data_IF_121412140662
#
_entry.id   IF_121412140662
#
_cell.length_a   1.000
_cell.length_b   1.000
_cell.length_c   1.000
_cell.angle_alpha   90.00
_cell.angle_beta   90.00
_cell.angle_gamma   90.00
#
_symmetry.space_group_name_H-M   'P 1'
#
loop_
_entity.id
_entity.type
_entity.pdbx_description
1 polymer ?
#
# COMPACT_ATOMS: atom_id res chain seq x y z
N UNK A 1 -7.43 18.82 3.59
CA UNK A 1 -8.08 17.39 3.33
C UNK A 1 -7.13 16.48 2.54
N UNK A 2 -6.68 16.94 1.20
CA UNK A 2 -5.39 15.95 0.32
C UNK A 2 -3.94 15.53 1.35
N UNK A 3 -3.67 14.72 1.78
CA UNK A 3 -2.04 14.74 1.99
C UNK A 3 -0.94 15.36 1.74
N UNK A 4 -1.24 15.55 0.42
CA UNK A 4 -0.23 15.94 -0.95
C UNK A 4 -0.48 17.53 -1.19
N UNK A 5 -1.62 17.78 -0.89
CA UNK A 5 -2.19 19.17 -1.26
C UNK A 5 -2.39 19.56 -2.35
N UNK A 6 -3.20 18.35 -3.18
CA UNK A 6 -3.59 18.66 -4.82
C UNK A 6 -4.45 19.96 -4.46
N UNK A 7 -3.87 21.11 -5.67
CA UNK A 7 -4.88 22.15 -5.85
C UNK A 7 -6.38 22.01 -6.95
N UNK A 8 -6.72 21.22 -5.83
CA UNK A 8 -8.33 20.77 -5.75
C UNK A 8 -9.67 21.88 -7.01
N UNK A 9 -9.24 22.99 -6.54
CA UNK A 9 -10.36 23.67 -7.11
C UNK A 9 -9.52 24.32 -8.65
N UNK A 10 -8.29 24.61 -8.56
CA UNK A 10 -8.26 24.56 -10.15
C UNK A 10 -7.75 23.95 -10.87
N UNK A 11 -7.71 21.74 -10.92
CA UNK A 11 -7.54 21.18 -11.53
C UNK A 11 -8.99 20.80 -12.07
N UNK A 12 -10.04 20.84 -11.11
CA UNK A 12 -11.54 20.65 -11.35
C UNK A 12 -12.09 21.96 -12.30
N UNK A 13 -11.79 23.32 -12.09
CA UNK A 13 -11.87 24.52 -12.83
C UNK A 13 -11.68 24.27 -14.59
N UNK A 14 -10.42 23.29 -14.50
CA UNK A 14 -9.65 23.19 -16.16
C UNK A 14 -10.42 21.86 -16.74
N UNK A 15 -11.03 21.07 -15.49
CA UNK A 15 -11.84 20.07 -16.10
C UNK A 15 -13.31 19.71 -16.48
N UNK A 16 -13.59 21.31 -16.04
CA UNK A 16 -15.27 22.02 -16.27
C UNK A 16 -14.95 22.38 -17.34
N UNK A 17 -13.77 23.21 -17.62
CA UNK A 17 -13.53 24.05 -19.41
C UNK A 17 -12.92 22.99 -20.63
N UNK A 18 -12.85 21.84 -20.14
CA UNK A 18 -12.22 20.88 -21.09
C UNK A 18 -11.01 20.76 -21.19
N UNK A 19 -10.16 21.35 -20.42
CA UNK A 19 -8.33 21.84 -20.41
C UNK A 19 -8.03 20.44 -19.81
N UNK A 20 -8.00 18.87 -20.04
CA UNK A 20 -7.43 17.97 -19.62
C UNK A 20 -6.04 17.87 -19.00
N UNK A 21 -5.00 18.29 -20.22
CA UNK A 21 -3.56 18.65 -20.47
C UNK A 21 -3.38 19.54 -19.02
N UNK A 22 -4.22 20.55 -19.26
CA UNK A 22 -3.30 21.55 -18.07
C UNK A 22 -3.85 20.89 -16.83
N UNK A 23 -5.24 20.34 -16.62
CA UNK A 23 -5.84 19.56 -14.91
C UNK A 23 -4.80 18.41 -14.90
N UNK A 24 -4.32 17.78 -15.36
CA UNK A 24 -3.60 17.28 -15.26
C UNK A 24 -1.53 17.57 -14.28
N UNK A 25 -1.58 18.65 -15.56
CA UNK A 25 -0.34 19.44 -14.97
C UNK A 25 -0.06 20.01 -13.41
N UNK A 26 -1.86 20.34 -13.51
CA UNK A 26 -2.21 21.07 -12.15
C UNK A 26 -2.01 19.97 -11.03
N UNK A 27 -2.10 18.73 -10.86
CA UNK A 27 -2.19 17.57 -10.31
C UNK A 27 -1.06 17.22 -9.97
N UNK A 28 -0.29 17.10 -11.09
CA UNK A 28 1.18 16.95 -10.79
C UNK A 28 2.26 17.73 -10.27
N UNK A 29 1.60 18.51 -9.94
CA UNK A 29 2.47 19.88 -8.98
C UNK A 29 2.33 19.22 -7.51
N UNK A 30 2.17 18.38 -7.13
CA UNK A 30 1.75 18.13 -5.42
C UNK A 30 2.15 16.62 -5.58
N UNK A 31 0.97 16.10 -6.83
CA UNK A 31 0.74 14.36 -6.78
C UNK A 31 1.60 13.75 -7.60
N UNK A 32 2.66 13.01 -7.41
CA UNK A 32 3.18 11.98 -8.14
C UNK A 32 2.54 10.93 -8.78
N UNK A 33 1.43 10.35 -8.02
CA UNK A 33 0.70 9.18 -8.85
C UNK A 33 -0.07 9.71 -9.37
N UNK A 34 -0.90 10.55 -9.69
CA UNK A 34 -2.54 10.81 -9.78
C UNK A 34 -3.42 9.69 -10.20
N UNK A 35 -2.82 8.74 -11.48
CA UNK A 35 -3.58 7.43 -11.74
C UNK A 35 -4.44 6.31 -10.84
N UNK A 36 -2.69 6.35 -9.22
CA UNK A 36 -3.16 5.86 -8.60
C UNK A 36 -4.11 6.65 -7.70
N UNK A 37 -3.68 7.44 -7.14
CA UNK A 37 -4.36 8.02 -6.00
C UNK A 37 -5.95 8.30 -6.02
N UNK A 38 -6.27 8.63 -7.52
CA UNK A 38 -8.07 8.77 -7.84
C UNK A 38 -8.37 7.24 -7.60
N UNK A 39 -7.92 6.31 -7.80
CA UNK A 39 -8.36 5.09 -7.59
C UNK A 39 -8.29 4.83 -5.98
N UNK A 40 -7.29 4.58 -5.30
CA UNK A 40 -6.80 3.68 -4.30
C UNK A 40 -7.39 4.65 -2.73
N UNK A 41 -7.15 6.32 -2.94
CA UNK A 41 -7.59 7.10 -1.89
C UNK A 41 -8.67 6.70 -0.93
N UNK A 42 -8.76 6.87 0.68
CA UNK A 42 -9.90 6.96 0.91
C UNK A 42 -10.73 8.41 0.76
N UNK A 43 -11.18 8.56 -0.24
CA UNK A 43 -11.75 10.03 -0.40
C UNK A 43 -12.59 10.45 0.65
N UNK A 44 -13.46 9.78 1.04
CA UNK A 44 -14.47 9.77 1.79
C UNK A 44 -14.08 10.22 2.62
N UNK A 45 -12.68 9.90 3.63
CA UNK A 45 -12.35 10.44 4.87
C UNK A 45 -11.18 11.90 4.73
N UNK A 46 -10.76 11.95 3.44
CA UNK A 46 -10.10 12.83 2.89
C UNK A 46 -10.35 14.43 1.99
N UNK A 47 -10.22 14.19 0.91
CA UNK A 47 -10.79 15.51 0.10
C UNK A 47 -12.47 15.80 0.00
N UNK A 48 -13.11 14.98 -0.17
CA UNK A 48 -14.42 14.53 -0.20
C UNK A 48 -14.95 14.55 1.24
N UNK A 49 -14.43 13.99 2.12
CA UNK A 49 -14.67 14.26 3.44
C UNK A 49 -14.85 15.44 4.38
N UNK A 50 -14.06 16.60 3.05
CA UNK A 50 -13.70 18.01 3.97
C UNK A 50 -14.51 18.75 2.43
N UNK A 51 -14.70 18.92 1.75
CA UNK A 51 -15.56 18.99 0.62
C UNK A 51 -17.33 19.97 1.21
N UNK A 52 -17.06 21.34 1.15
CA UNK A 52 -17.76 22.04 1.13
C UNK A 52 -19.46 21.79 0.96
N UNK A 53 -19.01 21.33 -0.33
CA UNK A 53 -21.01 20.81 -0.88
C UNK A 53 -21.58 19.54 0.09
N UNK A 54 -20.65 18.69 0.82
CA UNK A 54 -20.84 17.55 1.55
C UNK A 54 -22.08 18.53 2.99
N UNK A 55 -21.36 18.96 3.53
CA UNK A 55 -23.14 20.22 3.89
C UNK A 55 -24.55 20.28 3.22
N UNK A 56 -24.45 20.69 1.59
CA UNK A 56 -25.45 20.38 1.08
C UNK A 56 -26.26 19.56 0.19
N UNK A 57 -25.61 18.40 0.50
CA UNK A 57 -25.62 17.32 -0.44
C UNK A 57 -24.73 16.04 -0.09
N UNK A 58 -24.31 15.88 -1.92
CA UNK A 58 -23.21 15.43 -2.17
C UNK A 58 -22.00 15.84 -2.24
N UNK A 59 -20.85 15.40 -1.64
CA UNK A 59 -19.31 16.23 -2.13
C UNK A 59 -19.50 16.32 -3.91
N UNK A 60 -17.97 16.97 -4.38
CA UNK A 60 -17.73 16.70 -5.38
C UNK A 60 -17.12 15.12 -5.10
N UNK A 61 -17.64 14.52 -6.82
CA UNK A 61 -16.77 13.40 -6.73
C UNK A 61 -15.13 13.76 -7.46
N UNK A 62 -14.20 14.05 -6.11
CA UNK A 62 -12.89 14.60 -6.49
C UNK A 62 -11.75 13.88 -6.81
N UNK A 63 -12.30 12.14 -6.50
CA UNK A 63 -11.41 10.83 -6.83
C UNK A 63 -11.44 10.55 -7.96
N UNK A 64 -12.95 10.52 -8.61
CA UNK A 64 -13.23 9.85 -9.81
C UNK A 64 -12.85 11.19 -10.71
N UNK A 65 -13.03 12.39 -10.31
CA UNK A 65 -12.46 13.28 -11.23
C UNK A 65 -11.03 13.21 -11.71
N UNK A 66 -10.26 13.12 -10.23
CA UNK A 66 -8.67 12.71 -10.72
C UNK A 66 -8.13 11.92 -11.71
N UNK A 67 -9.10 10.75 -11.20
CA UNK A 67 -9.05 9.09 -11.86
C UNK A 67 -9.10 9.98 -13.07
N UNK A 68 -10.12 10.54 -14.09
CA UNK A 68 -10.92 10.77 -15.25
C UNK A 68 -9.43 11.63 -15.80
N UNK A 69 -9.44 12.55 -15.22
CA UNK A 69 -7.90 13.22 -15.64
C UNK A 69 -6.45 12.32 -15.71
N UNK A 70 -6.05 11.45 -15.13
CA UNK A 70 -4.83 11.08 -15.41
C UNK A 70 -5.09 9.91 -16.32
N UNK A 71 -6.49 9.21 -16.56
CA UNK A 71 -6.59 8.07 -17.44
C UNK A 71 -6.77 8.90 -19.04
N UNK A 72 -7.32 9.77 -18.67
CA UNK A 72 -7.33 10.54 -20.26
C UNK A 72 -6.35 11.15 -20.63
N UNK A 73 -5.26 11.79 -19.91
CA UNK A 73 -4.13 12.27 -20.16
C UNK A 73 -3.05 10.63 -20.42
N UNK A 74 -2.92 9.65 -19.80
CA UNK A 74 -2.26 8.52 -20.26
C UNK A 74 -2.81 7.73 -21.87
N UNK A 75 -3.89 8.17 -22.02
CA UNK A 75 -4.28 7.46 -22.49
C UNK A 75 -3.84 8.46 -24.75
N UNK A 76 -4.08 9.59 -24.01
CA UNK A 76 -4.04 10.60 -25.02
C UNK A 76 -1.82 10.78 -25.71
N UNK A 77 -1.08 10.89 -24.33
CA UNK A 77 -0.25 11.26 -24.43
C UNK A 77 0.69 9.09 -24.76
N UNK A 78 0.31 8.12 -24.41
CA UNK A 78 0.81 6.94 -24.73
C UNK A 78 0.92 7.17 -26.39
N UNK A 79 0.23 7.77 -27.19
CA UNK A 79 0.47 8.11 -28.50
C UNK A 79 1.76 9.06 -29.40
N UNK A 80 1.87 9.80 -28.19
CA UNK A 80 3.42 10.70 -28.52
C UNK A 80 4.30 10.04 -27.54
N UNK A 81 4.52 9.31 -26.88
CA UNK A 81 5.34 9.08 -26.39
C UNK A 81 6.75 8.02 -27.12
N UNK A 82 5.81 7.35 -28.05
CA UNK A 82 7.22 6.42 -29.44
C UNK A 82 8.04 7.46 -29.91
N UNK A 83 7.96 8.76 -30.07
CA UNK A 83 8.65 9.06 -30.56
C UNK A 83 9.87 10.42 -29.68
N UNK A 84 9.91 10.47 -28.71
CA UNK A 84 10.44 11.46 -28.26
C UNK A 84 11.20 11.70 -26.90
N UNK A 85 12.42 10.74 -27.63
CA UNK A 85 13.79 11.06 -26.17
C UNK A 85 14.01 12.34 -25.25
N UNK A 86 13.17 12.78 -24.40
CA UNK A 86 13.92 13.92 -23.18
C UNK A 86 13.93 13.21 -22.02
N UNK A 87 15.11 12.20 -22.08
CA UNK A 87 16.02 12.17 -20.80
C UNK A 87 16.60 13.96 -20.31
N UNK A 88 16.04 14.62 -19.50
CA UNK A 88 16.61 15.93 -19.29
C UNK A 88 17.99 15.38 -18.45
N UNK A 89 19.28 15.97 -19.44
CA UNK A 89 20.56 15.46 -19.06
C UNK A 89 20.64 16.29 -17.83
N UNK A 90 20.67 15.59 -16.80
CA UNK A 90 21.40 15.94 -15.40
C UNK A 90 22.63 16.29 -15.54
N UNK A 91 22.74 17.41 -14.77
CA UNK A 91 23.93 18.49 -15.33
C UNK A 91 25.58 17.59 -14.90
N UNK A 92 26.64 18.22 -15.05
CA UNK A 92 27.84 16.98 -14.45
C UNK A 92 27.87 17.68 -13.14
N UNK A 93 28.27 16.91 -12.20
CA UNK A 93 28.21 16.49 -10.98
C UNK A 93 26.74 16.87 -10.06
N UNK A 94 26.02 16.05 -10.88
CA UNK A 94 24.63 16.44 -9.76
C UNK A 94 24.97 15.74 -8.63
N UNK A 95 23.71 16.41 -7.66
CA UNK A 95 23.99 15.32 -6.31
C UNK A 95 22.84 14.04 -6.47
N UNK A 96 23.81 13.19 -5.75
CA UNK A 96 22.72 11.62 -5.73
C UNK A 96 22.40 11.40 -4.52
N UNK A 97 20.76 10.63 -4.82
CA UNK A 97 20.30 10.43 -3.54
C UNK A 97 19.87 8.54 -4.06
N UNK A 98 19.86 8.21 -2.90
CA UNK A 98 19.66 6.83 -2.91
C UNK A 98 18.16 6.22 -2.06
N UNK A 99 17.19 5.44 -3.19
CA UNK A 99 15.88 5.19 -2.08
C UNK A 99 16.01 3.73 -1.91
N UNK A 100 15.95 3.39 -0.57
CA UNK A 100 15.65 1.92 -0.19
C UNK A 100 14.18 1.69 -0.35
N UNK A 101 13.80 0.58 -1.16
CA UNK A 101 12.25 0.18 -1.32
C UNK A 101 11.45 0.95 -2.68
N UNK A 102 11.02 0.73 -3.28
CA UNK A 102 10.30 1.31 -4.36
C UNK A 102 8.13 1.55 -3.85
N UNK A 103 8.31 1.75 -2.98
CA UNK A 103 6.35 1.74 -2.40
C UNK A 103 6.32 2.95 -2.60
N UNK A 104 5.44 3.78 -2.59
CA UNK A 104 4.57 5.14 -2.77
C UNK A 104 5.09 6.46 -2.33
N UNK A 105 5.79 5.90 -1.19
CA UNK A 105 6.62 7.35 -0.51
C UNK A 105 8.27 7.17 -1.09
N UNK A 106 9.03 6.18 -1.36
CA UNK A 106 9.82 6.20 -2.59
C UNK A 106 9.75 6.73 -3.67
N UNK A 107 8.45 6.22 -4.07
CA UNK A 107 8.17 6.83 -5.73
C UNK A 107 8.14 8.04 -5.58
N UNK A 108 7.54 8.94 -4.42
CA UNK A 108 7.09 10.52 -4.23
C UNK A 108 8.29 11.62 -4.18
N UNK A 109 9.08 10.69 -3.45
CA UNK A 109 10.69 10.99 -2.94
C UNK A 109 11.29 11.08 -4.06
N UNK A 110 11.61 9.92 -4.97
CA UNK A 110 12.24 10.00 -6.35
C UNK A 110 11.85 10.92 -7.45
N UNK A 111 10.42 10.78 -7.40
CA UNK A 111 9.95 11.92 -8.55
C UNK A 111 10.24 13.26 -8.15
N UNK A 112 9.89 13.72 -6.90
CA UNK A 112 10.31 15.01 -6.44
C UNK A 112 11.69 15.31 -6.32
N UNK A 113 12.59 14.51 -6.12
CA UNK A 113 14.37 14.90 -5.79
C UNK A 113 14.62 15.10 -7.86
N UNK A 114 14.01 13.48 -8.64
CA UNK A 114 14.51 13.82 -9.81
C UNK A 114 13.59 15.57 -10.78
N UNK A 115 12.96 16.00 -9.89
CA UNK A 115 11.83 17.07 -11.11
C UNK A 115 12.95 18.49 -10.41
N UNK A 116 13.40 18.42 -9.04
CA UNK A 116 14.69 19.14 -8.73
C UNK A 116 16.48 18.87 -9.68
N UNK A 117 16.42 18.25 -10.24
CA UNK A 117 17.80 17.89 -11.07
C UNK A 117 18.73 17.11 -10.09
N UNK A 118 18.23 16.36 -9.09
CA UNK A 118 19.22 15.34 -8.30
C UNK A 118 18.62 13.68 -8.98
N UNK A 119 20.10 13.49 -9.30
CA UNK A 119 20.06 11.78 -9.81
C UNK A 119 19.37 11.10 -8.74
N UNK A 120 18.62 10.04 -9.16
CA UNK A 120 18.16 9.13 -8.47
C UNK A 120 18.12 8.06 -8.55
N UNK A 121 18.66 7.32 -7.57
CA UNK A 121 18.69 5.72 -7.63
C UNK A 121 17.54 5.02 -6.84
N UNK A 122 16.89 4.08 -7.35
CA UNK A 122 15.93 3.33 -6.18
C UNK A 122 15.85 1.81 -6.08
N UNK A 123 16.75 1.17 -5.11
CA UNK A 123 16.79 -0.31 -4.89
C UNK A 123 15.59 -0.98 -4.23
N UNK A 124 14.98 -2.06 -5.15
CA UNK A 124 13.59 -2.72 -4.82
C UNK A 124 14.32 -4.11 -4.79
N UNK A 125 13.40 -4.56 -3.41
CA UNK A 125 14.39 -6.19 -3.43
C UNK A 125 13.52 -7.01 -4.10
N UNK A 126 11.97 -6.98 -4.55
CA UNK A 126 11.57 -7.60 -5.32
C UNK A 126 11.96 -7.57 -7.05
N UNK A 127 11.51 -8.09 -8.20
CA UNK A 127 11.37 -8.18 -9.48
C UNK A 127 11.00 -7.07 -10.33
N UNK A 128 9.77 -6.64 -9.61
CA UNK A 128 8.62 -5.31 -10.71
C UNK A 128 8.88 -4.25 -9.29
N UNK A 129 9.32 -3.04 -9.51
CA UNK A 129 8.78 -1.81 -8.26
C UNK A 129 7.79 -1.52 -8.32
N UNK A 130 7.11 -0.42 -7.35
CA UNK A 130 5.81 0.14 -6.83
C UNK A 130 5.64 -0.79 -5.18
N UNK A 131 6.13 -1.54 -4.89
CA UNK A 131 5.79 -2.04 -3.46
C UNK A 131 4.56 -2.47 -3.38
N UNK A 132 3.80 -2.28 -2.20
CA UNK A 132 2.08 -2.80 -2.49
C UNK A 132 1.04 -2.42 -3.51
N UNK A 133 1.75 -1.11 -4.67
CA UNK A 133 1.00 -0.92 -5.56
C UNK A 133 0.74 -2.37 -6.44
N UNK A 134 2.20 -3.01 -6.65
CA UNK A 134 2.02 -4.11 -6.97
C UNK A 134 1.99 -5.51 -6.44
N UNK A 135 2.32 -5.54 -5.38
CA UNK A 135 2.33 -7.39 -4.83
C UNK A 135 1.06 -6.97 -4.46
N UNK A 136 0.47 -5.90 -2.85
CA UNK A 136 -1.04 -6.01 -2.57
C UNK A 136 -2.01 -5.60 -2.96
N UNK A 137 -2.06 -4.94 -3.46
CA UNK A 137 -3.56 -4.01 -4.14
C UNK A 137 -3.55 -5.11 -5.68
N UNK A 138 -5.32 -5.48 -5.38
CA UNK A 138 -5.15 -6.53 -6.67
C UNK A 138 -5.82 -5.31 -7.81
N UNK A 139 -5.69 -6.34 -9.46
CA UNK A 139 -5.15 -5.77 -10.51
C UNK A 139 -7.06 -5.17 -10.77
N UNK A 140 -7.99 -5.50 -10.10
CA UNK A 140 -9.39 -5.45 -10.33
C UNK A 140 -9.68 -3.77 -9.74
N UNK A 141 -8.71 -3.24 -8.59
CA UNK A 141 -8.73 -1.60 -8.26
C UNK A 141 -7.95 -1.19 -8.86
N UNK A 142 -6.58 -1.85 -8.63
CA UNK A 142 -5.20 -0.85 -9.54
C UNK A 142 -4.61 -1.91 -10.72
N UNK A 143 -4.75 -1.77 -12.02
CA UNK A 143 -4.28 -2.09 -13.00
C UNK A 143 -3.17 -2.04 -13.08
N UNK A 144 -2.43 -2.70 -13.35
CA UNK A 144 -0.63 -3.22 -13.07
C UNK A 144 -0.34 -2.28 -14.20
N UNK A 145 -0.82 -2.34 -15.63
CA UNK A 145 -0.84 -1.43 -16.26
C UNK A 145 -0.69 0.69 -16.29
N UNK A 146 -1.36 0.37 -14.88
CA UNK A 146 -1.47 2.25 -14.80
C UNK A 146 0.04 2.21 -13.79
N UNK A 147 0.27 1.26 -12.77
CA UNK A 147 1.33 1.36 -11.89
C UNK A 147 2.64 1.62 -12.58
N UNK A 148 2.65 0.46 -13.77
CA UNK A 148 3.58 0.76 -14.89
C UNK A 148 4.14 1.82 -15.82
N UNK A 149 2.90 2.61 -16.19
CA UNK A 149 3.25 3.73 -16.55
C UNK A 149 3.69 5.22 -15.84
N UNK A 150 2.81 5.00 -14.54
CA UNK A 150 3.64 6.02 -13.58
C UNK A 150 5.20 5.81 -13.26
N UNK A 151 5.62 4.66 -13.02
CA UNK A 151 6.90 3.97 -13.14
C UNK A 151 7.86 4.43 -14.43
N UNK A 152 7.17 4.16 -15.96
CA UNK A 152 7.66 4.54 -16.24
C UNK A 152 8.29 6.31 -16.66
N UNK A 153 7.27 7.06 -16.47
CA UNK A 153 7.54 8.23 -16.44
C UNK A 153 8.49 8.73 -15.07
N UNK A 154 8.70 7.97 -14.36
CA UNK A 154 9.70 8.59 -12.85
C UNK A 154 11.14 8.07 -14.02
N UNK A 155 11.04 6.90 -14.78
CA UNK A 155 12.63 6.48 -15.43
C UNK A 155 12.62 7.84 -16.66
N UNK A 156 11.33 8.09 -17.25
CA UNK A 156 11.76 8.80 -18.18
C UNK A 156 12.44 10.47 -17.83
N UNK A 157 12.22 11.05 -16.22
CA UNK A 157 12.17 11.73 -15.56
C UNK A 157 14.04 11.72 -14.97
N UNK A 158 14.80 10.24 -15.20
CA UNK A 158 15.96 10.02 -15.09
C UNK A 158 16.27 9.29 -13.95
N UNK A 159 15.20 8.69 -13.19
CA UNK A 159 15.34 7.75 -11.80
C UNK A 159 15.50 6.76 -12.74
N UNK A 160 16.71 5.79 -11.82
CA UNK A 160 17.31 4.50 -12.23
C UNK A 160 16.68 3.32 -11.10
N UNK A 161 15.94 2.41 -11.76
CA UNK A 161 15.68 1.50 -10.34
C UNK A 161 17.00 -0.16 -10.79
N UNK A 162 17.13 -0.41 -9.50
CA UNK A 162 17.74 -1.67 -9.28
C UNK A 162 17.08 -2.43 -8.77
N UNK A 163 16.65 -4.01 -9.51
CA UNK A 163 15.58 -4.04 -8.99
C UNK A 163 16.42 -5.36 -8.01
N UNK A 164 16.34 -6.52 -7.36
CA UNK A 164 16.69 -7.70 -6.68
C UNK A 164 17.57 -7.19 -5.73
N UNK A 165 17.74 -5.92 -5.25
CA UNK A 165 18.53 -5.43 -3.92
C UNK A 165 17.86 -5.15 -2.91
N UNK A 166 17.98 -5.96 -1.90
CA UNK A 166 17.46 -6.01 -0.78
C UNK A 166 18.69 -5.11 0.08
N UNK A 167 18.20 -4.38 1.10
CA UNK A 167 18.54 -3.80 2.16
C UNK A 167 18.84 -4.44 3.17
N UNK A 168 20.17 -4.18 3.81
CA UNK A 168 20.41 -4.89 4.57
C UNK A 168 20.78 -6.60 4.44
N UNK A 169 20.91 -6.79 3.09
CA UNK A 169 21.83 -7.82 2.22
C UNK A 169 22.49 -8.08 1.60
N UNK A 170 22.05 -7.29 0.32
CA UNK A 170 22.78 -7.12 -1.18
C UNK A 170 23.22 -5.65 -0.95
N UNK A 171 22.64 -4.82 -0.73
CA UNK A 171 22.88 -3.56 -0.15
C UNK A 171 23.30 -3.09 1.28
N UNK A 172 24.27 -1.88 1.74
CA UNK A 172 23.98 -1.77 2.89
C UNK A 172 24.42 0.10 2.81
N UNK A 173 23.56 0.42 4.06
CA UNK A 173 23.59 1.74 4.30
C UNK A 173 24.70 2.72 4.52
N UNK A 174 25.43 1.92 4.75
CA UNK A 174 27.26 2.22 5.21
C UNK A 174 28.14 2.42 3.66
N UNK A 175 27.69 1.18 2.72
CA UNK A 175 28.50 1.72 1.52
C UNK A 175 27.41 2.69 0.41
N UNK A 176 26.08 2.65 0.89
CA UNK A 176 25.23 3.84 -0.14
C UNK A 176 25.67 5.31 0.32
N UNK A 177 26.38 5.43 2.07
CA UNK A 177 26.50 6.72 2.02
C UNK A 177 27.87 6.95 1.61
N UNK A 178 28.69 6.28 1.35
CA UNK A 178 29.94 6.44 0.59
C UNK A 178 29.96 7.24 -1.20
N UNK A 179 28.45 7.07 -1.40
CA UNK A 179 28.29 6.97 -2.99
C UNK A 179 27.35 8.06 -3.00
N UNK A 180 26.40 7.71 -2.23
CA UNK A 180 24.99 9.35 -2.35
C UNK A 180 25.14 10.12 -1.79
N UNK A 181 24.71 11.80 -1.66
CA UNK A 181 24.95 12.41 -1.01
C UNK A 181 23.47 12.50 0.12
N UNK A 182 22.47 11.84 0.02
CA UNK A 182 22.00 11.84 0.63
C UNK A 182 21.16 10.01 0.44
N UNK A 183 19.96 9.29 1.79
CA UNK A 183 19.57 8.36 1.32
C UNK A 183 17.99 8.51 2.29
N UNK A 184 17.35 7.84 1.08
CA UNK A 184 15.88 7.77 1.67
C UNK A 184 15.30 6.30 1.88
N UNK A 185 14.52 6.04 3.24
CA UNK A 185 14.26 4.56 3.19
C UNK A 185 12.89 4.56 3.27
N UNK A 186 12.36 3.71 2.71
CA UNK A 186 11.10 3.87 2.55
C UNK A 186 10.52 2.15 2.03
N UNK A 187 11.06 1.68 3.03
CA UNK A 187 11.28 0.05 2.68
C UNK A 187 9.32 -0.67 3.29
N UNK A 188 8.88 0.51 3.78
CA UNK A 188 7.30 0.02 4.10
C UNK A 188 7.44 -1.08 5.17
N UNK A 189 5.78 -1.83 5.31
CA UNK A 189 5.58 -2.53 6.89
C UNK A 189 5.32 -3.57 6.16
N UNK A 190 6.23 -4.71 5.66
CA UNK A 190 5.85 -6.13 4.80
C UNK A 190 5.33 -7.29 5.90
N UNK A 191 5.97 -7.28 7.12
CA UNK A 191 5.95 -8.41 7.67
C UNK A 191 4.55 -8.40 8.18
N UNK A 192 3.57 -10.00 8.18
CA UNK A 192 2.40 -10.26 8.57
C UNK A 192 2.47 -10.19 9.83
N UNK A 193 1.39 -9.82 10.70
CA UNK A 193 0.73 -9.87 11.88
C UNK A 193 0.06 -11.25 12.06
N UNK A 194 0.01 -12.50 12.66
CA UNK A 194 -0.78 -13.36 13.06
C UNK A 194 -1.59 -13.78 14.21
N UNK A 195 -2.18 -14.68 13.88
CA UNK A 195 -3.69 -14.29 15.33
C UNK A 195 -2.91 -14.94 16.31
N UNK A 196 -1.64 -15.98 16.30
CA UNK A 196 -1.43 -16.49 17.57
C UNK A 196 -2.19 -17.56 18.58
N UNK A 197 -2.99 -17.91 17.11
CA UNK A 197 -4.18 -19.43 17.80
C UNK A 197 -3.42 -20.90 17.38
N UNK A 198 -3.74 -21.77 17.81
CA UNK A 198 -3.14 -23.58 17.72
C UNK A 198 -3.69 -24.13 16.03
N UNK A 199 -2.80 -24.32 15.26
CA UNK A 199 -3.24 -24.71 14.00
C UNK A 199 -2.98 -23.45 13.37
N UNK A 200 -2.22 -22.52 13.37
CA UNK A 200 -2.09 -21.38 12.31
C UNK A 200 -0.53 -21.59 11.82
N UNK A 201 -0.06 -22.84 11.66
CA UNK A 201 0.94 -23.45 10.89
C UNK A 201 0.33 -24.89 10.08
N UNK A 202 -1.24 -25.11 9.95
CA UNK A 202 -1.46 -25.70 9.19
C UNK A 202 -1.37 -25.21 7.48
N UNK A 203 -1.01 -26.53 6.67
CA UNK A 203 -1.21 -26.36 5.26
C UNK A 203 -2.90 -26.04 4.90
N UNK A 204 -2.72 -24.47 4.48
CA UNK A 204 -3.76 -24.06 3.99
C UNK A 204 -4.38 -22.43 4.77
N UNK A 205 -3.52 -22.00 5.76
CA UNK A 205 -3.43 -21.02 6.67
C UNK A 205 -2.04 -20.10 6.03
N UNK A 206 -2.43 -18.69 5.68
CA UNK A 206 -1.59 -17.78 4.85
C UNK A 206 -1.88 -16.30 5.38
N UNK A 207 -0.40 -15.80 5.93
CA UNK A 207 -1.38 -14.33 5.41
C UNK A 207 -2.04 -13.65 4.38
N UNK A 208 -2.57 -12.58 4.51
CA UNK A 208 -2.68 -12.01 3.06
C UNK A 208 -1.74 -11.30 1.84
N UNK A 209 -0.86 -11.10 3.06
CA UNK A 209 0.67 -10.63 1.98
C UNK A 209 0.80 -11.57 1.44
N UNK A 210 1.21 -12.72 1.42
CA UNK A 210 1.11 -13.97 1.33
C UNK A 210 0.59 -14.17 -0.28
N UNK A 211 -0.71 -14.15 0.05
CA UNK A 211 -1.76 -15.28 -0.59
C UNK A 211 -1.73 -13.59 -1.64
N UNK A 212 -1.99 -12.75 -1.55
CA UNK A 212 -1.82 -11.53 -2.59
C UNK A 212 -1.19 -11.20 -3.48
N UNK A 213 0.56 -11.46 -2.69
CA UNK A 213 1.88 -11.49 -3.62
C UNK A 213 1.78 -12.82 -4.45
N UNK A 214 0.99 -13.87 -4.46
CA UNK A 214 1.25 -15.10 -5.08
C UNK A 214 0.48 -14.46 -6.30
N UNK A 215 -0.85 -13.99 -6.00
CA UNK A 215 -1.78 -13.58 -6.83
C UNK A 215 -1.57 -12.61 -7.79
N UNK A 216 -1.02 -11.10 -7.27
CA UNK A 216 -0.49 -9.84 -8.04
C UNK A 216 0.64 -10.25 -8.89
N UNK A 217 1.92 -10.13 -7.99
CA UNK A 217 2.74 -10.38 -8.35
C UNK A 217 3.34 -11.61 -8.99
N UNK A 218 3.47 -12.47 -8.68
CA UNK A 218 3.44 -14.06 -9.31
C UNK A 218 2.41 -14.66 -10.48
N UNK A 219 1.49 -13.68 -10.22
CA UNK A 219 0.19 -13.86 -11.26
C UNK A 219 -0.21 -15.23 -10.95
N UNK A 220 -0.59 -15.60 -10.21
CA UNK A 220 -1.38 -16.81 -10.08
C UNK A 220 -2.23 -17.49 -10.55
N UNK A 221 -3.56 -16.98 -11.52
CA UNK A 221 -4.16 -17.11 -11.78
C UNK A 221 -4.01 -17.10 -13.82
N UNK A 222 -2.66 -17.17 -13.42
CA UNK A 222 -2.13 -17.44 -14.90
C UNK A 222 -1.58 -18.62 -14.90
N UNK A 223 -1.65 -19.51 -13.84
CA UNK A 223 -0.78 -20.40 -13.77
C UNK A 223 -1.48 -21.64 -14.55
N UNK A 224 -0.46 -22.53 -15.54
CA UNK A 224 0.53 -22.89 -15.38
C UNK A 224 1.80 -21.94 -16.22
N UNK A 225 0.68 -21.03 -16.93
CA UNK A 225 1.61 -19.91 -17.65
C UNK A 225 2.14 -19.35 -17.17
N UNK A 226 2.29 -19.27 -16.07
CA UNK A 226 3.63 -18.37 -14.76
C UNK A 226 3.50 -19.27 -13.94
N UNK A 227 4.83 -18.97 -13.22
CA UNK A 227 5.68 -20.34 -12.46
C UNK A 227 5.03 -20.41 -11.45
N UNK A 228 3.88 -19.74 -10.62
CA UNK A 228 3.61 -19.82 -9.29
C UNK A 228 2.35 -19.49 -8.99
N UNK A 229 1.71 -21.23 -8.58
CA UNK A 229 0.51 -21.45 -7.97
C UNK A 229 0.01 -20.89 -7.25
N UNK A 230 -1.34 -20.54 -6.95
CA UNK A 230 -2.27 -20.59 -5.53
C UNK A 230 -2.68 -21.10 -4.98
N UNK A 231 -2.92 -21.47 -3.95
CA UNK A 231 -3.20 -22.39 -2.84
C UNK A 231 -5.00 -22.56 -3.44
N UNK A 232 -5.40 -24.05 -4.04
CA UNK A 232 -6.66 -23.83 -4.33
C UNK A 232 -7.54 -23.57 -3.08
N UNK A 233 -8.53 -23.13 -2.59
CA UNK A 233 -9.45 -22.69 -1.76
C UNK A 233 -11.07 -22.57 -2.12
N UNK A 234 -11.44 -23.74 -2.06
CA UNK A 234 -13.04 -24.09 -1.61
C UNK A 234 -13.69 -23.04 -0.93
N UNK A 235 -13.52 -23.62 0.15
CA UNK A 235 -14.40 -22.75 1.40
C UNK A 235 -13.17 -22.08 2.09
N UNK A 236 -12.87 -20.63 2.00
CA UNK A 236 -12.12 -19.39 2.49
C UNK A 236 -12.43 -18.92 3.44
N UNK A 237 -11.80 -18.61 4.30
CA UNK A 237 -11.79 -17.73 5.75
C UNK A 237 -11.31 -16.84 5.47
N UNK A 238 -11.59 -15.66 5.73
CA UNK A 238 -10.89 -13.92 5.78
C UNK A 238 -11.09 -13.73 7.45
N UNK A 239 -9.79 -13.28 7.84
CA UNK A 239 -9.81 -12.90 9.52
C UNK A 239 -9.21 -11.16 9.11
N UNK A 240 -10.05 -10.64 9.28
CA UNK A 240 -9.54 -8.87 9.82
C UNK A 240 -10.71 -8.33 9.04
N UNK A 241 -10.84 -6.84 9.17
CA UNK A 241 -12.10 -6.52 8.13
C UNK A 241 -11.53 -4.67 7.40
N UNK A 242 -10.47 -4.54 7.55
CA UNK A 242 -9.41 -3.70 6.58
C UNK A 242 -9.96 -3.82 5.17
N UNK A 243 -8.90 -2.96 4.24
CA UNK A 243 -9.37 -2.89 2.77
C UNK A 243 -8.36 -4.48 2.69
N UNK A 244 -7.31 -4.89 3.28
CA UNK A 244 -6.63 -5.65 2.49
C UNK A 244 -7.41 -6.98 2.68
N UNK A 245 -8.22 -6.99 3.55
CA UNK A 245 -9.02 -8.13 3.92
C UNK A 245 -9.98 -8.31 2.87
N UNK A 246 -10.59 -7.40 2.19
CA UNK A 246 -11.57 -7.52 1.50
C UNK A 246 -10.85 -7.57 -0.23
N UNK A 247 -9.48 -7.16 0.07
CA UNK A 247 -8.80 -7.53 -1.35
C UNK A 247 -8.34 -8.99 -1.19
N UNK A 248 -8.21 -9.82 -0.16
CA UNK A 248 -7.95 -11.39 0.09
C UNK A 248 -9.02 -11.65 -0.09
N UNK A 249 -10.61 -11.38 0.18
CA UNK A 249 -11.82 -11.89 0.21
C UNK A 249 -12.47 -11.88 -1.35
N UNK A 250 -11.98 -10.72 -2.03
CA UNK A 250 -12.36 -10.64 -3.37
C UNK A 250 -11.46 -11.53 -4.51
N UNK A 251 -10.68 -11.15 -3.71
CA UNK A 251 -9.71 -12.05 -4.69
C UNK A 251 -9.86 -13.29 -4.57
N UNK A 252 -9.81 -13.98 -3.37
CA UNK A 252 -10.02 -15.65 -3.15
C UNK A 252 -11.39 -16.14 -4.32
N UNK A 253 -12.56 -15.01 -4.22
CA UNK A 253 -13.36 -15.34 -4.94
C UNK A 253 -13.70 -15.42 -6.64
N UNK A 254 -12.66 -14.40 -6.88
CA UNK A 254 -11.76 -14.07 -8.40
C UNK A 254 -11.16 -15.49 -8.79
N UNK A 255 -10.49 -16.20 -7.72
CA UNK A 255 -9.51 -17.15 -7.99
C UNK A 255 -10.94 -18.72 -7.95
N UNK A 256 -11.98 -18.89 -8.11
CA UNK A 256 -13.06 -19.89 -8.00
C UNK A 256 -13.43 -20.29 -6.87
N UNK A 257 -13.37 -19.85 -5.73
CA UNK A 257 -13.30 -19.99 -4.48
C UNK A 257 -15.38 -20.33 -4.45
N UNK A 258 -15.16 -21.25 -4.07
CA UNK A 258 -16.96 -21.74 -3.27
C UNK A 258 -17.93 -20.78 -2.54
N UNK A 259 -17.64 -20.59 -1.79
CA UNK A 259 -17.43 -19.43 -0.47
C UNK A 259 -16.52 -18.74 0.19
N UNK A 260 -16.97 -17.17 0.23
CA UNK A 260 -15.80 -16.78 1.27
C UNK A 260 -16.24 -16.15 2.24
N UNK A 261 -15.63 -16.07 3.37
CA UNK A 261 -15.82 -15.33 4.82
C UNK A 261 -15.64 -14.66 5.34
N UNK A 262 -15.88 -13.54 5.66
CA UNK A 262 -14.99 -12.55 6.15
C UNK A 262 -15.49 -12.99 7.67
N UNK A 263 -14.26 -13.12 8.66
CA UNK A 263 -14.58 -13.04 10.23
C UNK A 263 -14.15 -11.80 10.66
N UNK A 264 -15.00 -11.20 11.70
CA UNK A 264 -14.40 -9.97 12.30
C UNK A 264 -15.00 -9.91 13.71
N UNK A 265 -14.48 -9.60 14.65
CA UNK A 265 -14.12 -9.87 16.24
C UNK A 265 -15.32 -8.41 16.53
N UNK A 266 -15.93 -7.82 15.76
CA UNK A 266 -16.99 -6.37 16.38
C UNK A 266 -17.69 -5.90 14.97
N UNK A 267 -18.79 -5.27 15.16
CA UNK A 267 -19.93 -4.91 13.70
C UNK A 267 -19.54 -4.46 12.79
N UNK A 268 -20.14 -4.11 11.71
CA UNK A 268 -20.26 -3.46 10.57
C UNK A 268 -19.94 -1.89 10.77
N UNK A 269 -20.27 -1.33 11.79
CA UNK A 269 -19.58 0.42 12.06
C UNK A 269 -18.38 0.02 12.62
N UNK A 270 -17.62 -0.68 12.92
CA UNK A 270 -16.24 -0.64 13.67
C UNK A 270 -15.51 -1.25 12.64
N UNK A 271 -15.80 -1.97 11.32
CA UNK A 271 -14.76 -1.98 10.17
C UNK A 271 -14.19 -1.02 9.64
N UNK A 272 -12.86 -1.22 9.49
CA UNK A 272 -11.76 0.01 8.77
C UNK A 272 -11.75 -0.01 7.72
N UNK A 273 -12.57 -0.71 7.01
CA UNK A 273 -12.65 -0.67 4.97
C UNK A 273 -12.94 0.34 4.95
N UNK A 274 -12.81 0.85 3.62
CA UNK A 274 -13.47 1.84 2.79
C UNK A 274 -15.41 1.18 2.72
N UNK A 275 -16.04 1.96 2.52
CA UNK A 275 -17.30 1.50 2.21
C UNK A 275 -17.61 1.48 0.84
N UNK A 276 -17.25 1.92 0.41
CA UNK A 276 -16.89 0.95 -1.43
C UNK A 276 -16.24 -0.20 -1.72
N UNK A 277 -15.66 -0.65 -0.83
CA UNK A 277 -14.61 -1.49 -0.93
C UNK A 277 -15.57 -2.84 -0.14
N UNK A 278 -16.67 -2.61 1.39
CA UNK A 278 -17.49 -2.95 1.80
C UNK A 278 -18.64 -3.74 0.35
N UNK A 279 -18.77 -2.63 -0.06
CA UNK A 279 -20.55 -2.69 -0.72
C UNK A 279 -20.13 -3.58 -1.90
N UNK A 280 -19.13 -3.27 -2.60
CA UNK A 280 -18.37 -4.36 -3.87
C UNK A 280 -18.20 -5.58 -3.39
N UNK A 281 -17.62 -5.93 -1.94
CA UNK A 281 -17.17 -7.19 -2.10
C UNK A 281 -18.26 -8.09 -1.35
N UNK A 282 -19.59 -7.16 -0.77
CA UNK A 282 -21.26 -7.97 -0.69
C UNK A 282 -21.47 -8.46 -1.82
N UNK A 283 -21.27 -6.94 -2.74
CA UNK A 283 -22.05 -7.72 -4.46
C UNK A 283 -21.41 -8.49 -5.33
N UNK A 284 -20.25 -8.79 -4.65
CA UNK A 284 -19.61 -9.74 -5.43
C UNK A 284 -19.71 -11.47 -4.83
N UNK A 285 -20.68 -11.46 -3.74
CA UNK A 285 -20.78 -12.66 -2.62
C UNK A 285 -20.10 -13.19 -1.78
N UNK A 286 -19.15 -12.23 -1.19
CA UNK A 286 -18.40 -12.36 0.30
C UNK A 286 -19.44 -12.43 1.38
N UNK A 287 -19.37 -13.04 2.11
CA UNK A 287 -20.29 -13.45 3.62
C UNK A 287 -19.70 -12.97 4.47
N UNK A 288 -20.14 -12.36 5.98
CA UNK A 288 -19.83 -11.87 6.86
C UNK A 288 -20.17 -12.51 8.20
N UNK A 289 -19.11 -12.89 8.70
CA UNK A 289 -19.52 -13.28 10.03
C UNK A 289 -19.64 -13.04 11.03
N UNK A 290 -19.91 -11.67 11.04
CA UNK A 290 -19.44 -10.24 12.26
C UNK A 290 -19.48 -11.19 13.94
N UNK A 291 -18.79 -10.23 14.61
CA UNK A 291 -18.88 -10.48 15.86
C UNK A 291 -18.46 -12.33 16.16
N UNK A 292 -17.24 -12.34 15.92
CA UNK A 292 -16.96 -13.82 15.70
C UNK A 292 -15.42 -13.35 15.93
N UNK A 293 -14.69 -14.43 16.69
CA UNK A 293 -12.52 -14.63 16.91
C UNK A 293 -12.63 -16.09 16.66
N UNK A 294 -11.30 -16.18 15.75
CA UNK A 294 -11.03 -17.47 15.90
C UNK A 294 -10.20 -18.16 17.30
N UNK A 295 -10.64 -18.91 17.43
CA UNK A 295 -9.70 -20.08 18.75
C UNK A 295 -8.97 -20.81 18.05
N UNK A 296 -9.45 -21.65 17.02
CA UNK A 296 -8.14 -22.53 16.23
C UNK A 296 -8.13 -22.96 15.48
N UNK A 297 -7.52 -23.43 14.61
CA UNK A 297 -7.95 -24.17 13.48
C UNK A 297 -7.27 -25.12 13.36
N UNK A 298 -8.12 -26.32 12.85
CA UNK A 298 -8.37 -27.67 12.79
C UNK A 298 -8.29 -28.49 11.78
N UNK A 299 -6.97 -29.29 11.85
CA UNK A 299 -6.10 -29.87 10.40
C UNK A 299 -6.50 -31.44 10.58
N UNK A 300 -6.71 -32.21 9.10
CA UNK A 300 -6.46 -33.79 9.33
C UNK A 300 -5.15 -34.17 9.42
N UNK A 301 -5.24 -35.42 8.98
CA UNK A 301 -3.68 -36.05 9.73
C UNK A 301 -3.05 -35.74 8.62
N UNK A 302 -2.85 -35.01 7.62
CA UNK A 302 -1.96 -34.89 6.57
C UNK A 302 -1.54 -33.32 7.18
N UNK A 303 -2.06 -32.40 7.84
CA UNK A 303 -1.36 -31.25 8.68
C UNK A 303 -2.58 -30.23 7.78
N UNK A 304 -4.01 -30.99 6.96
CA UNK A 304 -3.97 -30.06 6.05
C UNK A 304 -5.44 -29.10 6.65
N UNK A 305 -5.80 -27.85 6.54
CA UNK A 305 -7.08 -27.18 7.18
C UNK A 305 -8.47 -27.73 6.44
N UNK A 306 -9.17 -27.81 7.48
CA UNK A 306 -10.45 -28.88 7.31
C UNK A 306 -11.72 -27.54 7.37
N UNK A 307 -11.21 -27.12 8.78
CA UNK A 307 -12.51 -26.03 9.55
C UNK A 307 -11.60 -24.99 10.43
N UNK A 308 -12.03 -23.67 11.02
CA UNK A 308 -11.85 -22.74 12.09
C UNK A 308 -13.15 -22.90 13.38
N UNK A 309 -12.54 -23.13 14.00
CA UNK A 309 -13.52 -22.93 15.69
C UNK A 309 -13.30 -21.50 15.67
N UNK A 310 -14.92 -21.01 15.72
CA UNK A 310 -14.63 -19.42 15.83
C UNK A 310 -15.54 -19.61 17.23
N UNK A 311 -15.40 -18.37 18.38
CA UNK A 311 -16.31 -18.15 19.23
C UNK A 311 -16.98 -16.73 18.84
N UNK A 312 -18.25 -16.76 19.32
CA UNK A 312 -18.83 -15.69 19.67
C UNK A 312 -18.70 -14.87 20.30
N UNK A 313 -18.73 -13.14 20.05
CA UNK A 313 -18.51 -11.83 20.30
C UNK A 313 -19.24 -10.98 21.02
N UNK A 314 -19.53 -10.11 21.71
CA UNK A 314 -20.26 -9.16 22.10
C UNK A 314 -19.66 -8.03 22.36
N UNK A 315 -20.44 -6.49 22.13
CA UNK A 315 -19.74 -5.62 22.39
C UNK A 315 -20.10 -4.91 23.95
N UNK A 316 -18.88 -4.75 24.52
CA UNK A 316 -18.31 -4.08 25.76
C UNK A 316 -18.26 -2.88 25.43
N UNK A 317 -17.65 -1.95 26.62
CA UNK A 317 -17.45 -0.92 26.74
C UNK A 317 -16.58 -0.15 25.79
N UNK A 318 -16.80 0.99 25.21
CA UNK A 318 -15.20 1.27 24.16
C UNK A 318 -13.91 1.82 24.68
N UNK A 319 -13.05 1.15 23.82
CA UNK A 319 -11.58 1.11 23.96
C UNK A 319 -10.94 2.39 23.90
N UNK A 320 -9.86 3.08 23.84
CA UNK A 320 -9.21 3.72 24.29
C UNK A 320 -8.78 4.79 22.59
N UNK A 321 -9.31 4.01 21.54
CA UNK A 321 -9.56 4.78 20.51
C UNK A 321 -11.43 4.98 20.11
N UNK A 322 -11.71 4.65 21.00
CA UNK A 322 -13.13 5.08 21.16
C UNK A 322 -14.34 4.43 20.49
N UNK A 323 -13.17 2.99 20.45
CA UNK A 323 -14.00 1.43 19.07
C UNK A 323 -14.18 0.63 20.63
N UNK A 324 -15.58 -0.17 20.47
CA UNK A 324 -16.32 -0.87 21.96
C UNK A 324 -15.36 -2.25 21.08
N UNK A 325 -15.35 -2.31 22.41
CA UNK A 325 -14.05 -3.72 22.89
C UNK A 325 -15.20 -4.58 22.73
N UNK A 326 -14.33 -5.75 22.02
CA UNK A 326 -15.17 -7.11 21.47
C UNK A 326 -15.11 -8.12 23.10
N UNK A 327 -15.66 -8.82 23.58
CA UNK A 327 -15.53 -9.78 24.48
C UNK A 327 -16.49 -11.00 24.05
N UNK A 328 -15.77 -12.27 24.91
CA UNK A 328 -16.22 -13.38 24.57
C UNK A 328 -17.01 -14.00 25.05
N UNK A 329 -18.34 -14.31 24.60
CA UNK A 329 -19.20 -15.11 25.23
C UNK A 329 -18.61 -16.83 25.32
N UNK A 330 -18.70 -17.20 26.33
CA UNK A 330 -18.45 -18.20 26.80
C UNK A 330 -19.37 -19.36 26.29
N UNK A 331 -18.82 -20.66 25.98
CA UNK A 331 -19.65 -21.63 25.34
C UNK A 331 -20.24 -21.31 23.93
N UNK A 332 -20.02 -20.40 23.14
CA UNK A 332 -20.50 -20.32 22.08
C UNK A 332 -19.40 -20.71 20.94
N UNK A 333 -19.18 -21.36 21.14
CA UNK A 333 -18.02 -21.76 19.96
C UNK A 333 -18.52 -22.55 18.93
N UNK A 334 -18.24 -22.63 17.88
CA UNK A 334 -18.78 -23.37 16.48
C UNK A 334 -17.53 -23.12 15.43
N UNK A 335 -18.51 -24.80 14.66
CA UNK A 335 -16.82 -24.94 13.80
C UNK A 335 -17.23 -24.02 12.23
N UNK A 336 -16.43 -23.42 11.80
CA UNK A 336 -17.02 -23.24 10.50
C UNK A 336 -15.74 -24.06 9.49
N UNK A 337 -16.67 -24.59 8.70
CA UNK A 337 -15.95 -25.32 7.39
C UNK A 337 -14.89 -24.14 6.47
N UNK A 338 -13.41 -24.80 6.62
CA UNK A 338 -12.72 -23.79 5.70
C UNK A 338 -11.50 -24.67 5.53
N UNK A 339 -11.21 -24.62 4.47
CA UNK A 339 -9.64 -25.60 3.23
C UNK A 339 -8.44 -24.11 3.01
N UNK A 340 -9.44 -23.12 2.76
CA UNK A 340 -8.30 -21.99 3.29
C UNK A 340 -8.08 -20.64 3.40
N UNK A 341 -7.49 -20.59 4.95
CA UNK A 341 -7.38 -19.35 5.53
C UNK A 341 -6.65 -18.14 5.44
N UNK A 342 -7.22 -17.38 5.03
CA UNK A 342 -6.20 -15.69 5.27
C UNK A 342 -6.21 -14.63 6.11
N UNK A 343 -5.53 -14.48 6.87
CA UNK A 343 -4.76 -13.75 8.18
C UNK A 343 -4.52 -12.10 7.75
N UNK A 344 -5.13 -11.41 7.75
CA UNK A 344 -5.43 -9.85 7.04
C UNK A 344 -5.67 -9.09 8.47
N UNK A 345 -4.56 -9.51 9.60
CA UNK A 345 -4.52 -8.29 10.60
C UNK A 345 -3.46 -7.52 10.72
N UNK A 346 -2.99 -6.46 9.43
CA UNK A 346 -1.86 -6.00 9.28
C UNK A 346 -0.42 -6.58 9.23
N UNK A 347 0.18 -5.42 9.42
CA UNK A 347 1.48 -5.76 9.05
C UNK A 347 2.55 -4.58 10.10
N UNK A 348 3.82 -5.43 10.18
CA UNK A 348 4.56 -4.69 10.79
C UNK A 348 5.92 -4.32 9.69
N UNK A 349 7.12 -3.72 10.76
CA UNK A 349 8.08 -3.09 10.33
C UNK A 349 9.22 -4.87 9.73
N UNK A 350 9.87 -5.15 8.98
CA UNK A 350 10.90 -6.15 7.96
C UNK A 350 11.66 -5.57 9.07
N UNK A 351 12.51 -6.66 9.77
CA UNK A 351 13.69 -6.42 10.87
C UNK A 351 15.35 -6.49 9.91
N UNK A 352 15.14 -6.67 8.34
CA UNK A 352 15.87 -7.38 7.97
C UNK A 352 16.94 -6.22 7.45
N UNK A 353 16.89 -4.76 7.28
CA UNK A 353 17.38 -3.50 7.01
C UNK A 353 17.37 -2.61 8.62
N UNK A 354 16.71 -3.06 9.24
CA UNK A 354 16.82 -2.79 10.91
C UNK A 354 17.86 -3.14 11.64
N UNK A 355 18.40 -4.67 11.39
CA UNK A 355 19.04 -5.56 12.22
C UNK A 355 20.40 -5.11 11.16
N UNK A 356 20.63 -4.63 10.66
CA UNK A 356 22.13 -4.53 9.73
C UNK A 356 22.44 -2.86 9.88
N UNK A 357 21.50 -2.13 10.38
CA UNK A 357 21.65 -0.52 10.24
C UNK A 357 21.81 -0.64 12.15
N UNK A 358 21.92 -0.82 12.65
CA UNK A 358 21.99 -0.37 14.70
C UNK A 358 21.63 1.09 14.90
N UNK A 359 22.51 1.94 13.95
CA UNK A 359 22.29 3.26 14.46
C UNK A 359 21.13 3.83 14.14
N UNK A 360 19.84 3.03 13.46
CA UNK A 360 18.59 3.91 13.56
C UNK A 360 17.74 3.60 14.90
N UNK A 361 17.72 4.70 15.43
CA UNK A 361 16.68 4.84 16.26
C UNK A 361 15.00 4.30 15.75
N UNK A 362 14.79 2.89 16.65
CA UNK A 362 13.58 2.74 16.38
C UNK A 362 12.94 2.76 17.85
N UNK A 363 11.46 3.10 17.11
CA UNK A 363 10.25 3.18 18.42
C UNK A 363 9.89 2.12 19.57
N UNK A 364 9.10 1.77 20.31
CA UNK A 364 8.70 0.87 20.70
C UNK A 364 8.12 -0.59 20.23
N UNK A 365 8.10 0.00 18.98
CA UNK A 365 6.87 -0.98 18.07
C UNK A 365 7.64 -1.37 16.87
N UNK A 366 9.27 -0.85 17.11
CA UNK A 366 10.15 -1.67 15.74
C UNK A 366 10.05 -0.72 14.56
N UNK A 367 9.44 0.56 14.12
CA UNK A 367 9.68 1.55 13.29
C UNK A 367 10.52 2.57 13.51
N UNK A 368 11.18 2.85 12.36
CA UNK A 368 12.22 3.66 12.55
C UNK A 368 11.55 4.96 12.99
N UNK A 369 12.70 6.05 14.04
CA UNK A 369 11.87 7.08 14.20
C UNK A 369 12.60 7.92 13.54
N UNK A 370 11.95 8.95 13.28
CA UNK A 370 12.00 10.21 12.33
C UNK A 370 11.25 11.28 12.72
N UNK A 371 11.67 12.07 12.04
CA UNK A 371 11.01 13.61 12.18
C UNK A 371 9.47 13.47 11.01
N UNK A 372 8.47 14.26 11.55
CA UNK A 372 7.50 13.96 10.78
C UNK A 372 7.37 15.04 9.55
N UNK A 373 8.03 16.15 9.97
CA UNK A 373 8.20 17.17 9.15
C UNK A 373 8.99 16.92 8.29
N UNK A 374 10.26 16.91 8.47
CA UNK A 374 11.45 16.78 7.47
C UNK A 374 12.16 15.45 6.95
N UNK A 375 11.18 14.19 7.92
CA UNK A 375 11.65 12.59 7.67
C UNK A 375 13.31 12.15 7.97
N UNK A 376 13.75 13.17 8.78
CA UNK A 376 15.08 13.18 9.53
C UNK A 376 15.25 11.83 10.32
N UNK A 377 16.33 11.03 10.38
CA UNK A 377 16.05 10.12 11.21
C UNK A 377 17.46 10.24 12.16
N UNK A 378 17.80 9.64 12.79
CA UNK A 378 18.92 9.41 14.17
C UNK A 378 20.19 9.51 13.02
N UNK A 379 20.20 9.25 11.71
CA UNK A 379 21.77 9.05 10.91
C UNK A 379 21.64 10.39 10.07
N UNK A 380 22.85 11.12 10.39
CA UNK A 380 23.01 12.35 9.47
C UNK A 380 22.68 11.76 7.85
N UNK A 381 22.06 12.74 6.86
CA UNK A 381 21.76 12.31 5.88
C UNK A 381 20.77 11.18 5.31
N UNK A 382 20.40 10.61 6.45
CA UNK A 382 19.23 9.20 5.99
C UNK A 382 18.03 9.92 6.62
N UNK A 383 17.26 9.63 5.81
CA UNK A 383 15.84 10.23 5.73
C UNK A 383 14.90 9.18 5.40
N UNK A 384 13.41 8.97 6.27
CA UNK A 384 12.62 7.60 6.16
C UNK A 384 11.31 8.62 5.87
N UNK A 385 10.18 7.65 5.39
CA UNK A 385 9.01 7.70 5.44
C UNK A 385 8.08 6.57 4.83
N UNK A 386 6.74 6.96 4.95
CA UNK A 386 5.76 5.76 4.66
C UNK A 386 5.47 5.18 5.80
N UNK A 387 4.96 3.84 5.73
CA UNK A 387 4.91 2.46 6.58
C UNK A 387 6.16 1.87 7.54
N UNK A 388 7.51 2.18 6.84
CA UNK A 388 8.88 2.01 8.02
C UNK A 388 8.78 2.96 9.21
N UNK A 389 7.98 4.26 9.42
CA UNK A 389 7.89 5.39 10.13
C UNK A 389 6.53 5.11 11.26
N UNK A 390 5.76 5.20 10.10
CA UNK A 390 3.99 5.57 10.78
C UNK A 390 3.29 3.66 11.11
N UNK A 391 3.67 2.68 11.10
CA UNK A 391 2.82 1.64 10.29
C UNK A 391 2.43 1.57 9.33
N UNK A 392 1.30 0.63 8.93
CA UNK A 392 0.51 0.67 8.15
C UNK A 392 -0.31 1.39 7.74
N UNK A 393 -0.01 2.37 6.24
CA UNK A 393 -1.31 3.64 6.36
C UNK A 393 -1.93 3.33 5.39
N UNK A 394 -2.27 4.59 4.34
CA UNK A 394 -2.41 4.89 3.33
C UNK A 394 -1.57 4.87 2.23
N UNK A 395 -1.90 4.66 1.01
CA UNK A 395 -0.71 5.22 -0.48
C UNK A 395 -0.72 6.96 0.05
N UNK A 396 -1.68 7.32 -0.14
CA UNK A 396 -1.15 9.02 -0.06
C UNK A 396 -0.75 9.78 1.40
N UNK A 397 -0.88 8.99 2.53
CA UNK A 397 0.13 9.07 3.25
C UNK A 397 1.21 8.78 3.48
N UNK A 398 1.81 7.89 2.74
CA UNK A 398 3.34 7.65 2.51
C UNK A 398 3.54 8.40 1.50
N UNK A 399 2.91 8.61 0.27
CA UNK A 399 3.44 9.48 -1.19
C UNK A 399 3.19 11.45 0.15
N UNK A 400 3.16 11.47 1.00
CA UNK A 400 2.79 12.86 1.69
C UNK A 400 4.71 12.59 2.52
N UNK A 401 4.94 11.77 3.17
CA UNK A 401 5.72 11.03 3.45
C UNK A 401 7.22 11.48 2.88
N UNK A 402 7.04 10.97 1.69
CA UNK A 402 8.11 10.89 0.86
C UNK A 402 8.31 12.24 0.21
N UNK A 403 7.53 13.11 0.00
CA UNK A 403 7.21 14.28 -0.54
C UNK A 403 7.95 15.27 0.45
N UNK A 404 7.38 15.59 1.88
CA UNK A 404 8.11 16.32 2.80
C UNK A 404 9.73 15.67 3.20
N UNK A 405 10.37 14.24 3.12
CA UNK A 405 11.49 14.05 3.02
C UNK A 405 12.52 14.83 1.87
N UNK A 406 12.08 14.49 0.36
CA UNK A 406 12.90 15.11 -0.27
C UNK A 406 12.34 16.33 -0.57
N UNK A 407 11.84 17.51 0.09
CA UNK A 407 12.07 18.67 0.01
C UNK A 407 12.77 18.74 0.80
N UNK A 408 12.95 18.34 2.26
CA UNK A 408 14.41 18.36 3.49
C UNK A 408 15.56 18.13 2.92
N UNK A 409 15.72 16.98 1.95
CA UNK A 409 17.16 16.45 0.91
C UNK A 409 17.14 17.32 0.47
N UNK A 410 16.30 17.85 -0.39
CA UNK A 410 16.74 19.45 -1.50
C UNK A 410 17.50 19.89 -0.54
N UNK A 411 16.94 20.54 0.78
CA UNK A 411 17.02 21.84 1.34
C UNK A 411 18.55 21.16 1.83
N UNK A 412 19.09 20.20 2.11
CA UNK A 412 20.31 19.62 2.68
C UNK A 412 21.23 19.94 2.20
N UNK A 413 20.82 19.06 0.30
CA UNK A 413 21.78 19.44 -0.73
C UNK A 413 22.12 20.47 -1.01
N UNK A 414 21.73 21.42 -1.18
CA UNK A 414 21.51 22.94 -1.64
C UNK A 414 22.55 23.48 -0.63
N UNK A 415 22.76 23.37 0.61
CA UNK A 415 23.47 23.77 1.70
C UNK A 415 25.15 23.31 1.87
N UNK A 416 25.29 22.02 1.30
CA UNK A 416 26.12 21.01 1.04
C UNK A 416 26.91 21.54 -0.44
#
# INVERSE_FOLDING_TARGET
GCPVEVPIRDFIHQVAEGNMDAAYRIIKTTNSLPAVCGRVCPQEHQCEGKCVLKAKGQPVAIGRLERFVADTYIATTACEQVTGTNACALPLGAKKVACIGSGPSSLTCAGVCATAGIKVDVFEALHEPGGVLIYGIPAFRLPKTVVATEINGLRQAGVDFHLNSVGGRTIDIDDLRKEYDAIFIGVGAGLPVFLGVPGENLVGVFSANEYLTRVNLGRAYNFPSQDTPAYPGKHVTVFGAGNVAMDAARTALRMGAESVHVVYRRTRAEMPARLEELEHAEEEGVQFAMLSAPLRFNGDAEMRLQSVTLQRMELGEPDASGRRRPVPVEGSEYDLPTDLAIVALGTRSNPILLEATPELKLNKWGYIEADEATGETSIPNVFAGGDIVTGAATVILAMGAGKRAAASIDAYLSKA
#
